data_IF_402589192849
#
_entry.id   IF_402589192849
#
_cell.length_a   1.000
_cell.length_b   1.000
_cell.length_c   1.000
_cell.angle_alpha   90.00
_cell.angle_beta   90.00
_cell.angle_gamma   90.00
#
_symmetry.space_group_name_H-M   'P 1'
#
loop_
_entity.id
_entity.type
_entity.pdbx_description
1 polymer ?
#
# COMPACT_ATOMS: atom_id res chain seq x y z
N UNK A 1 32.06 -22.16 -36.55
CA UNK A 1 32.45 -21.88 -34.75
C UNK A 1 31.64 -20.44 -34.98
N UNK A 2 31.57 -19.41 -35.17
CA UNK A 2 30.89 -18.12 -35.04
C UNK A 2 29.44 -18.48 -34.57
N UNK A 3 28.52 -19.33 -35.29
CA UNK A 3 26.94 -19.44 -35.08
C UNK A 3 26.62 -20.00 -33.70
N UNK A 4 28.17 -20.52 -33.30
CA UNK A 4 27.16 -21.42 -32.13
C UNK A 4 27.82 -20.27 -30.76
N UNK A 5 28.46 -19.31 -31.22
CA UNK A 5 28.99 -18.51 -29.84
C UNK A 5 28.23 -17.11 -29.98
N UNK A 6 27.27 -17.34 -30.94
CA UNK A 6 25.96 -15.95 -31.46
C UNK A 6 24.51 -16.45 -30.27
N UNK A 7 24.19 -17.94 -30.22
CA UNK A 7 23.08 -18.57 -29.58
C UNK A 7 22.87 -19.11 -28.19
N UNK A 8 24.79 -18.32 -27.49
CA UNK A 8 24.98 -18.72 -26.30
C UNK A 8 24.94 -17.04 -25.68
N UNK A 9 25.28 -16.09 -26.35
CA UNK A 9 25.38 -14.77 -25.62
C UNK A 9 24.01 -14.16 -25.74
N UNK A 10 23.01 -15.08 -26.99
CA UNK A 10 21.52 -14.42 -26.58
C UNK A 10 21.11 -15.09 -25.67
N UNK A 11 21.23 -16.63 -24.89
CA UNK A 11 20.67 -17.22 -24.44
C UNK A 11 20.98 -16.95 -23.18
N UNK A 12 22.04 -16.20 -22.69
CA UNK A 12 22.66 -15.46 -21.23
C UNK A 12 21.84 -14.03 -21.19
N UNK A 13 21.64 -13.52 -22.16
CA UNK A 13 20.84 -12.05 -22.43
C UNK A 13 19.63 -12.47 -21.38
N UNK A 14 19.24 -13.32 -22.31
CA UNK A 14 17.48 -13.65 -22.12
C UNK A 14 17.44 -13.82 -20.58
N UNK A 15 18.88 -14.37 -19.86
CA UNK A 15 18.35 -15.72 -18.73
C UNK A 15 18.45 -14.12 -17.73
N UNK A 16 19.79 -13.71 -18.01
CA UNK A 16 19.95 -12.15 -17.02
C UNK A 16 18.59 -11.02 -17.02
N UNK A 17 17.96 -11.30 -17.80
CA UNK A 17 16.65 -10.11 -17.99
C UNK A 17 15.53 -10.52 -17.14
N UNK A 18 15.39 -12.12 -17.19
CA UNK A 18 14.41 -12.67 -16.27
C UNK A 18 14.81 -12.75 -15.43
N UNK A 19 16.21 -12.59 -14.47
CA UNK A 19 16.00 -12.37 -13.45
C UNK A 19 15.94 -11.29 -12.20
N UNK A 20 16.58 -10.56 -13.32
CA UNK A 20 16.24 -9.06 -12.76
C UNK A 20 14.41 -8.51 -12.26
N UNK A 21 13.51 -9.28 -13.34
CA UNK A 21 12.58 -8.86 -13.07
C UNK A 21 11.66 -9.66 -11.71
N UNK A 22 12.59 -10.86 -11.24
CA UNK A 22 12.35 -12.35 -9.88
C UNK A 22 12.49 -10.63 -8.72
N UNK A 23 13.51 -9.65 -8.71
CA UNK A 23 13.45 -9.26 -7.66
C UNK A 23 12.72 -7.89 -7.59
N UNK A 24 11.55 -7.06 -7.76
CA UNK A 24 11.12 -6.06 -7.82
C UNK A 24 9.55 -6.51 -7.84
N UNK A 25 9.61 -7.73 -7.15
CA UNK A 25 7.65 -8.04 -6.86
C UNK A 25 7.66 -8.11 -5.46
N UNK A 26 8.34 -7.52 -4.44
CA UNK A 26 8.05 -7.60 -2.93
C UNK A 26 6.89 -6.74 -2.71
N UNK A 27 5.55 -7.31 -2.48
CA UNK A 27 4.75 -6.81 -1.84
C UNK A 27 5.05 -6.01 -0.79
N UNK A 28 4.63 -4.35 -0.85
CA UNK A 28 4.94 -3.63 0.31
C UNK A 28 3.84 -3.89 1.23
N UNK A 29 3.67 -4.04 2.08
CA UNK A 29 2.74 -4.59 3.55
C UNK A 29 3.07 -3.43 4.29
N UNK A 30 3.73 -2.74 3.95
CA UNK A 30 3.99 -1.43 5.25
C UNK A 30 4.34 -0.10 4.96
N UNK A 31 3.49 1.05 5.49
CA UNK A 31 3.52 2.71 5.41
C UNK A 31 4.83 2.72 6.65
N UNK A 32 5.32 3.91 6.18
CA UNK A 32 6.03 4.89 7.09
C UNK A 32 5.83 6.21 6.21
N UNK A 33 6.58 6.88 7.31
CA UNK A 33 6.50 8.34 6.54
C UNK A 33 7.24 8.49 5.43
N UNK A 34 7.93 8.00 5.61
CA UNK A 34 8.85 7.98 3.80
C UNK A 34 8.40 7.46 2.55
N UNK A 35 7.69 6.20 3.18
CA UNK A 35 7.10 5.36 2.17
C UNK A 35 5.83 5.53 2.45
N UNK A 36 4.94 6.27 2.44
CA UNK A 36 3.31 6.40 1.79
C UNK A 36 2.98 6.29 0.87
N UNK A 37 1.43 5.80 0.91
CA UNK A 37 0.76 5.25 -0.67
C UNK A 37 -0.19 6.65 -1.26
N UNK A 38 -0.16 6.69 -2.25
CA UNK A 38 -1.55 7.44 -3.10
C UNK A 38 -2.15 6.40 -3.39
N UNK A 39 -3.80 7.39 -3.72
CA UNK A 39 -4.50 6.92 -4.63
C UNK A 39 -4.02 6.41 -6.11
N UNK A 40 -4.12 5.70 -7.07
CA UNK A 40 -4.25 4.31 -6.74
C UNK A 40 -3.48 2.59 -6.61
N UNK A 41 -2.57 2.92 -4.97
CA UNK A 41 -1.87 2.74 -4.70
C UNK A 41 -2.47 1.58 -3.56
N UNK A 42 -1.53 0.10 -3.60
CA UNK A 42 -1.86 -0.66 -2.98
C UNK A 42 -1.33 -1.17 -2.52
N UNK A 43 -1.05 -1.28 -0.69
CA UNK A 43 -0.53 -2.19 0.32
C UNK A 43 -1.45 -4.02 0.24
N UNK A 44 -0.11 -5.09 0.58
CA UNK A 44 -1.42 -6.55 0.25
C UNK A 44 -0.50 -7.18 1.49
N UNK A 45 -1.10 -7.51 2.41
CA UNK A 45 -0.29 -8.62 3.54
C UNK A 45 0.82 -9.55 2.69
N UNK A 46 1.39 -10.04 3.63
CA UNK A 46 2.75 -10.87 3.16
C UNK A 46 1.88 -12.12 2.47
N UNK A 47 0.97 -12.74 3.12
CA UNK A 47 0.07 -14.00 2.45
C UNK A 47 -0.60 -13.44 1.61
N UNK A 48 -0.59 -12.22 1.32
CA UNK A 48 -1.37 -12.05 -0.15
C UNK A 48 -3.12 -12.13 0.13
N UNK A 49 -3.28 -12.30 1.54
CA UNK A 49 -4.98 -12.72 2.19
C UNK A 49 -5.74 -11.18 1.84
N UNK A 50 -4.86 -10.03 1.99
CA UNK A 50 -5.75 -9.13 2.06
C UNK A 50 -5.01 -8.09 1.49
N UNK A 51 -5.54 -6.71 1.41
CA UNK A 51 -5.22 -5.86 0.92
C UNK A 51 -5.79 -4.05 1.18
N UNK A 52 -4.95 -3.39 1.50
CA UNK A 52 -5.16 -1.99 1.88
C UNK A 52 -5.14 -0.98 1.18
N UNK A 53 -6.14 -0.35 -0.27
CA UNK A 53 -5.93 0.45 -0.88
C UNK A 53 -7.48 1.83 -1.27
N UNK A 54 -7.50 2.10 -2.03
CA UNK A 54 -8.27 3.11 -2.43
C UNK A 54 -9.19 3.09 -3.48
N UNK A 55 -10.80 2.67 -2.70
CA UNK A 55 -11.76 1.23 -3.48
C UNK A 55 -13.08 2.48 -3.61
N UNK A 56 -13.59 2.56 -4.54
CA UNK A 56 -14.91 3.33 -5.24
C UNK A 56 -16.05 1.94 -4.70
N UNK A 57 -16.60 2.28 -3.49
CA UNK A 57 -18.01 1.59 -3.26
C UNK A 57 -18.86 1.98 -4.11
N UNK A 58 -19.08 0.82 -5.28
CA UNK A 58 -20.18 0.53 -6.15
C UNK A 58 -20.21 2.11 -6.99
N UNK A 59 -20.46 2.40 -7.99
CA UNK A 59 -21.01 3.35 -9.45
C UNK A 59 -20.83 4.65 -9.18
N UNK A 60 -20.52 5.22 -7.70
CA UNK A 60 -20.13 6.38 -7.03
C UNK A 60 -18.91 6.92 -7.42
N UNK A 61 -18.61 8.60 -7.68
CA UNK A 61 -17.43 8.78 -7.68
C UNK A 61 -16.29 9.06 -6.31
N UNK A 62 -17.25 8.84 -5.50
CA UNK A 62 -16.73 8.85 -3.88
C UNK A 62 -15.75 7.17 -3.43
N UNK A 63 -14.63 7.65 -3.29
CA UNK A 63 -13.37 6.81 -2.78
C UNK A 63 -13.47 6.86 -1.29
N UNK A 64 -13.07 5.20 -1.01
CA UNK A 64 -12.75 4.67 0.26
C UNK A 64 -11.64 4.25 0.75
N UNK A 65 -10.53 4.52 1.90
CA UNK A 65 -9.91 3.85 2.02
C UNK A 65 -9.84 2.76 3.18
N UNK A 66 -9.83 1.40 2.37
CA UNK A 66 -10.25 0.33 3.65
C UNK A 66 -9.55 -0.93 3.56
N UNK A 67 -9.60 -1.80 4.45
CA UNK A 67 -9.35 -3.23 4.26
C UNK A 67 -10.02 -3.93 3.66
N UNK A 68 -9.44 -5.14 2.21
CA UNK A 68 -10.59 -5.83 1.92
C UNK A 68 -9.91 -6.87 1.48
N UNK A 69 -10.61 -8.01 1.53
CA UNK A 69 -9.80 -9.47 1.31
C UNK A 69 -9.19 -9.39 -0.55
N UNK A 70 -8.14 -9.94 -0.63
CA UNK A 70 -7.79 -9.81 -1.71
C UNK A 70 -8.11 -10.79 -3.00
N UNK A 71 -9.18 -11.13 -2.72
CA UNK A 71 -10.30 -11.51 -3.84
C UNK A 71 -10.47 -11.45 -4.80
N UNK A 72 -11.27 -11.68 -5.85
CA UNK A 72 -12.24 -11.13 -7.15
C UNK A 72 -13.68 -10.84 -6.07
N UNK A 73 -13.89 -11.05 -5.12
CA UNK A 73 -15.28 -10.65 -4.34
C UNK A 73 -14.99 -8.96 -3.55
N UNK A 74 -13.84 -9.00 -3.27
CA UNK A 74 -13.92 -7.32 -2.94
C UNK A 74 -14.30 -7.15 -1.90
N UNK A 75 -14.50 -8.32 -1.18
CA UNK A 75 -15.19 -7.97 0.21
C UNK A 75 -15.04 -7.62 1.08
N UNK A 76 -15.53 -6.45 1.80
CA UNK A 76 -14.71 -5.12 2.69
C UNK A 76 -14.74 -5.71 4.09
N UNK A 77 -13.32 -5.29 4.70
CA UNK A 77 -13.03 -5.97 5.84
C UNK A 77 -13.69 -4.47 6.89
N UNK A 78 -13.21 -3.45 6.40
CA UNK A 78 -13.05 -2.26 7.02
C UNK A 78 -13.28 -0.62 6.45
N UNK A 79 -13.39 0.13 7.09
CA UNK A 79 -13.38 0.96 6.11
C UNK A 79 -12.76 2.24 6.88
N UNK A 80 -11.54 3.19 6.71
CA UNK A 80 -11.63 3.94 7.49
C UNK A 80 -12.12 5.62 7.61
N UNK A 81 -12.56 5.96 6.23
CA UNK A 81 -12.87 7.40 5.72
C UNK A 81 -14.65 7.31 5.23
N UNK A 82 -15.32 6.46 6.57
CA UNK A 82 -16.55 5.82 5.84
C UNK A 82 -17.68 7.07 6.15
N UNK A 83 -17.10 8.11 6.72
CA UNK A 83 -18.39 9.56 7.05
C UNK A 83 -17.71 10.58 6.25
N UNK A 84 -16.63 10.49 5.72
CA UNK A 84 -15.52 11.57 4.69
C UNK A 84 -15.19 10.79 3.58
N UNK A 85 -15.94 10.80 2.33
CA UNK A 85 -15.71 10.10 1.67
C UNK A 85 -14.71 11.29 0.24
N UNK A 86 -13.53 10.27 -0.15
CA UNK A 86 -12.89 11.34 -1.23
C UNK A 86 -13.44 11.79 -2.19
N UNK A 87 -13.25 12.60 -3.03
CA UNK A 87 -14.18 12.89 -4.13
C UNK A 87 -13.72 12.65 -5.67
N UNK A 88 -12.38 12.26 -5.20
CA UNK A 88 -11.05 12.38 -6.43
C UNK A 88 -10.67 11.29 -5.95
N UNK A 89 -9.32 10.72 -7.18
CA UNK A 89 -8.35 10.41 -6.49
C UNK A 89 -7.08 10.78 -6.16
N UNK A 90 -6.96 12.20 -5.31
CA UNK A 90 -5.93 12.85 -4.92
C UNK A 90 -5.92 12.25 -3.74
N UNK A 91 -6.03 11.01 -3.11
CA UNK A 91 -5.99 10.33 -1.36
C UNK A 91 -4.35 10.38 -1.15
N UNK A 92 -4.32 10.29 0.10
CA UNK A 92 -2.70 10.35 0.05
C UNK A 92 -2.99 9.16 2.05
N UNK A 93 -2.34 8.31 2.50
CA UNK A 93 -2.32 7.87 3.28
C UNK A 93 -0.67 7.99 3.92
N UNK A 94 -0.78 8.25 4.82
CA UNK A 94 0.99 8.36 5.34
C UNK A 94 0.81 8.61 7.01
N UNK A 95 1.68 8.77 7.67
CA UNK A 95 2.42 8.45 9.05
C UNK A 95 2.54 9.94 9.11
N UNK A 96 1.84 11.04 10.41
CA UNK A 96 2.29 11.82 10.72
C UNK A 96 3.64 12.09 11.78
N UNK A 97 4.14 13.20 11.97
CA UNK A 97 5.36 13.27 12.67
C UNK A 97 4.99 13.30 14.41
N UNK A 98 3.43 13.03 14.73
CA UNK A 98 3.31 12.45 16.07
C UNK A 98 2.58 11.06 16.06
N UNK A 99 3.24 10.18 15.02
CA UNK A 99 3.20 9.31 14.55
C UNK A 99 1.67 8.53 14.31
N UNK A 100 0.63 9.33 14.24
CA UNK A 100 -0.63 8.73 13.56
C UNK A 100 -0.82 8.26 12.02
N UNK A 101 -1.20 7.46 12.00
CA UNK A 101 -1.98 6.89 10.53
C UNK A 101 -2.90 8.09 9.83
N UNK A 102 -2.56 8.96 8.27
CA UNK A 102 -3.43 9.87 8.34
C UNK A 102 -4.07 9.37 6.97
N UNK A 103 -5.69 9.70 6.53
CA UNK A 103 -5.73 10.24 5.33
C UNK A 103 -6.01 11.86 5.10
N UNK A 104 -5.29 11.80 3.83
CA UNK A 104 -5.27 13.37 3.60
C UNK A 104 -6.11 13.33 2.41
N UNK A 105 -6.91 14.17 1.93
CA UNK A 105 -7.35 14.51 0.51
C UNK A 105 -5.97 15.89 -0.38
N UNK A 106 -6.75 16.00 -1.60
CA UNK A 106 -5.64 16.82 -2.48
C UNK A 106 -5.15 18.47 -1.81
N UNK A 107 -6.06 18.99 -0.37
CA UNK A 107 -5.69 20.13 -0.56
C UNK A 107 -5.07 19.75 1.12
N UNK A 108 -4.50 19.20 1.59
CA UNK A 108 -3.80 18.18 2.83
C UNK A 108 -4.96 18.22 3.74
N UNK A 109 -6.20 17.99 4.02
CA UNK A 109 -7.47 18.39 4.56
C UNK A 109 -6.95 16.91 5.16
N UNK A 110 -7.22 16.49 6.81
CA UNK A 110 -6.88 15.46 7.12
C UNK A 110 -9.01 14.54 7.42
N UNK A 111 -8.96 14.17 6.61
CA UNK A 111 -10.18 13.02 6.47
C UNK A 111 -10.74 12.01 7.67
N UNK A 112 -9.07 11.30 8.25
CA UNK A 112 -9.52 10.45 9.08
C UNK A 112 -8.05 10.46 9.49
N UNK A 113 -7.75 10.18 10.91
CA UNK A 113 -6.56 9.78 11.87
C UNK A 113 -6.96 8.33 12.52
N UNK A 114 -5.94 7.64 12.72
CA UNK A 114 -5.69 6.92 13.58
C UNK A 114 -6.01 7.19 15.43
N UNK A 115 -5.82 8.72 15.69
CA UNK A 115 -5.97 9.30 17.27
C UNK A 115 -4.94 8.54 17.82
N UNK A 116 -3.95 7.83 18.01
CA UNK A 116 -3.15 7.05 18.96
C UNK A 116 -2.73 7.91 19.43
N UNK A 117 -3.01 8.49 20.81
CA UNK A 117 -2.11 9.31 21.89
C UNK A 117 -0.59 8.78 21.99
N UNK A 118 0.09 9.49 21.47
CA UNK A 118 1.27 9.01 21.36
C UNK A 118 2.35 10.03 22.16
N UNK A 119 3.24 9.82 23.30
CA UNK A 119 3.48 10.48 24.48
C UNK A 119 5.33 10.36 23.91
N UNK A 120 5.65 10.31 22.48
CA UNK A 120 6.73 10.19 22.78
C UNK A 120 6.82 10.91 20.90
N UNK A 121 8.04 11.78 21.45
CA UNK A 121 8.38 12.72 20.30
C UNK A 121 9.15 12.43 19.03
N UNK A 122 8.90 11.96 18.46
CA UNK A 122 9.55 11.35 16.90
C UNK A 122 9.09 9.84 17.03
N UNK A 123 8.56 9.63 17.19
CA UNK A 123 8.32 7.66 16.86
C UNK A 123 8.86 7.71 15.58
N UNK A 124 9.67 6.55 15.08
CA UNK A 124 9.92 5.94 13.93
C UNK A 124 8.74 4.97 14.13
N UNK A 125 6.95 5.10 13.81
CA UNK A 125 5.94 4.66 13.28
C UNK A 125 6.04 4.39 11.93
N UNK A 126 5.52 3.03 12.19
CA UNK A 126 5.37 2.14 10.85
C UNK A 126 3.85 1.60 11.01
N UNK A 127 3.43 1.76 9.76
CA UNK A 127 2.03 0.86 9.44
C UNK A 127 2.08 -0.08 9.02
N UNK A 128 1.75 -1.45 9.57
CA UNK A 128 1.76 -2.98 8.68
C UNK A 128 0.69 -3.48 8.84
N UNK A 129 0.41 -4.18 7.28
CA UNK A 129 -1.09 -4.97 6.94
C UNK A 129 -0.73 -6.27 7.60
N UNK A 130 -0.71 -6.82 8.24
CA UNK A 130 -1.00 -8.61 8.98
C UNK A 130 -1.85 -9.37 8.05
N UNK A 131 -1.27 -10.78 8.28
CA UNK A 131 -2.21 -11.77 6.86
C UNK A 131 -3.61 -12.26 8.06
N UNK A 132 -3.83 -11.51 9.46
CA UNK A 132 -4.87 -11.42 9.91
C UNK A 132 -6.03 -10.94 9.44
N UNK A 133 -5.55 -9.43 8.96
CA UNK A 133 -6.40 -8.36 8.45
C UNK A 133 -6.26 -7.44 9.49
N UNK A 134 -5.45 -7.74 10.27
CA UNK A 134 -4.72 -6.15 11.26
C UNK A 134 -4.46 -5.35 10.69
N UNK A 135 -4.23 -3.94 10.46
CA UNK A 135 -3.81 -2.71 10.71
C UNK A 135 -2.96 -2.34 11.65
N UNK A 136 -1.48 -2.83 12.23
CA UNK A 136 -0.85 -2.61 13.08
C UNK A 136 0.18 -1.23 12.99
N UNK A 137 -0.17 -0.19 13.78
CA UNK A 137 0.92 0.57 14.18
C UNK A 137 1.87 0.49 15.19
N UNK A 138 3.28 0.49 14.58
CA UNK A 138 4.22 -0.15 15.85
C UNK A 138 5.42 1.08 15.24
N UNK A 139 6.10 1.02 16.69
CA UNK A 139 7.45 1.87 16.32
C UNK A 139 8.77 0.95 16.25
N UNK A 140 9.48 1.29 15.17
CA UNK A 140 10.56 0.74 14.77
C UNK A 140 11.50 1.15 14.96
#
# INVERSE_FOLDING_TARGET
MERINRRISVGLAVQLLSCSCSYFCTAIDTITFSNFIRDPETIISNGSVFRWDFSALVILTNRYVGIWYNDTHSTVIWVANRNKPLNDSSGIVTISEDGNLLLLNGQEEVLWSSTVENSVTKPKTAAQLLDSGNLVLSDT
#
